data_IF_621944033626
#
_entry.id   IF_621944033626
#
_cell.length_a   1.000
_cell.length_b   1.000
_cell.length_c   1.000
_cell.angle_alpha   90.00
_cell.angle_beta   90.00
_cell.angle_gamma   90.00
#
_symmetry.space_group_name_H-M   'P 1'
#
loop_
_entity.id
_entity.type
_entity.pdbx_description
1 polymer ?
#
# COMPACT_ATOMS: atom_id res chain seq x y z
N UNK A 1 6.10 -16.35 -9.33
CA UNK A 1 5.83 -14.86 -9.44
C UNK A 1 7.37 -13.76 -9.41
N UNK A 2 8.26 -14.35 -8.50
CA UNK A 2 9.34 -13.30 -8.74
C UNK A 2 10.29 -13.90 -10.19
N UNK A 3 10.65 -15.07 -10.26
CA UNK A 3 11.07 -15.81 -11.56
C UNK A 3 10.02 -14.86 -12.73
N UNK A 4 9.39 -15.14 -12.57
CA UNK A 4 8.41 -14.75 -14.10
C UNK A 4 8.44 -13.12 -14.24
N UNK A 5 8.34 -12.12 -13.04
CA UNK A 5 8.54 -10.96 -13.49
C UNK A 5 9.46 -10.28 -13.86
N UNK A 6 10.87 -11.27 -13.17
CA UNK A 6 12.40 -10.81 -13.57
C UNK A 6 12.52 -10.98 -15.03
N UNK A 7 11.96 -12.32 -15.73
CA UNK A 7 11.45 -12.80 -16.92
C UNK A 7 11.38 -11.55 -17.84
N UNK A 8 10.08 -11.34 -17.33
CA UNK A 8 9.20 -10.67 -18.65
C UNK A 8 9.52 -9.01 -18.32
N UNK A 9 10.25 -8.18 -17.12
CA UNK A 9 10.51 -7.19 -16.51
C UNK A 9 12.25 -6.93 -17.39
N UNK A 10 12.67 -7.92 -18.09
CA UNK A 10 14.08 -7.81 -18.45
C UNK A 10 15.40 -7.68 -17.41
N UNK A 11 14.77 -8.29 -16.27
CA UNK A 11 15.80 -8.51 -15.26
C UNK A 11 15.80 -8.29 -14.24
N UNK A 12 14.62 -6.54 -13.89
CA UNK A 12 14.17 -5.98 -12.65
C UNK A 12 13.71 -7.49 -12.01
N UNK A 13 14.48 -7.41 -10.19
CA UNK A 13 14.07 -7.87 -9.12
C UNK A 13 12.64 -6.80 -8.66
N UNK A 14 11.66 -7.97 -7.93
CA UNK A 14 11.07 -6.82 -6.87
C UNK A 14 11.50 -6.84 -5.99
N UNK A 15 10.83 -5.46 -5.28
CA UNK A 15 11.70 -5.05 -4.22
C UNK A 15 10.83 -5.02 -2.75
N UNK A 16 9.64 -5.07 -3.00
CA UNK A 16 8.22 -4.36 -2.38
C UNK A 16 7.57 -5.27 -2.55
N UNK A 17 7.09 -5.99 -1.36
CA UNK A 17 5.97 -6.31 -0.97
C UNK A 17 4.58 -5.92 -0.15
N UNK A 18 3.57 -6.26 -0.39
CA UNK A 18 2.49 -5.49 -0.29
C UNK A 18 1.28 -6.54 0.07
N UNK A 19 1.00 -6.62 1.51
CA UNK A 19 0.24 -7.69 1.97
C UNK A 19 -1.05 -7.32 2.61
N UNK A 20 -2.17 -8.23 2.20
CA UNK A 20 -3.39 -7.69 3.52
C UNK A 20 -3.12 -8.08 5.00
N UNK A 21 -4.60 -7.75 5.76
CA UNK A 21 -4.03 -8.34 7.61
C UNK A 21 -3.90 -9.24 7.57
N UNK A 22 -5.30 -10.12 6.71
CA UNK A 22 -5.40 -11.70 7.06
C UNK A 22 -4.32 -12.21 6.60
N UNK A 23 -3.87 -11.69 5.17
CA UNK A 23 -2.54 -12.41 4.59
C UNK A 23 -1.55 -12.53 6.02
N UNK A 24 -1.23 -11.73 6.19
CA UNK A 24 0.01 -11.69 7.26
C UNK A 24 0.01 -12.69 8.56
N UNK A 25 -1.87 -12.35 8.82
CA UNK A 25 -1.62 -13.34 10.16
C UNK A 25 -1.63 -14.62 9.36
N UNK A 26 -2.32 -15.09 8.50
CA UNK A 26 -1.91 -16.45 8.30
C UNK A 26 -0.07 -16.69 7.51
N UNK A 27 0.53 -16.01 7.25
CA UNK A 27 1.75 -16.22 7.20
C UNK A 27 2.71 -16.24 8.49
N UNK A 28 2.20 -15.70 9.40
CA UNK A 28 3.01 -15.78 10.79
C UNK A 28 3.10 -17.08 11.47
N UNK A 29 1.63 -17.70 11.20
CA UNK A 29 1.12 -19.28 11.99
C UNK A 29 1.30 -20.41 10.46
N UNK A 30 1.93 -19.67 9.68
CA UNK A 30 1.98 -21.12 8.44
C UNK A 30 3.32 -21.98 8.89
N UNK A 31 2.98 -23.01 9.23
CA UNK A 31 3.88 -24.51 9.47
C UNK A 31 5.04 -24.40 8.80
N UNK A 32 5.20 -24.14 7.49
CA UNK A 32 6.14 -24.29 6.58
C UNK A 32 7.29 -23.12 6.99
N UNK A 33 6.76 -22.08 7.17
CA UNK A 33 7.45 -21.08 7.36
C UNK A 33 8.18 -21.02 8.52
N UNK A 34 7.11 -21.50 9.50
CA UNK A 34 7.64 -21.94 10.98
C UNK A 34 8.76 -22.54 10.99
N UNK A 35 8.73 -23.35 10.10
CA UNK A 35 9.55 -24.72 9.76
C UNK A 35 11.27 -24.29 9.76
N UNK A 36 11.24 -23.48 8.35
CA UNK A 36 12.31 -23.26 7.93
C UNK A 36 13.40 -22.06 8.60
N UNK A 37 12.46 -21.39 9.26
CA UNK A 37 12.96 -20.53 10.52
C UNK A 37 13.74 -20.99 11.59
N UNK A 38 12.94 -22.17 11.98
CA UNK A 38 13.25 -22.63 13.49
C UNK A 38 14.73 -23.67 12.71
N UNK A 39 15.00 -23.55 11.63
CA UNK A 39 16.10 -24.61 11.47
C UNK A 39 16.14 -26.10 11.82
N UNK A 40 14.63 -26.91 12.22
CA UNK A 40 14.45 -28.26 12.45
C UNK A 40 14.22 -27.98 14.42
N UNK A 41 13.88 -26.43 14.74
CA UNK A 41 14.24 -27.17 16.49
C UNK A 41 12.83 -27.20 16.35
N UNK A 42 12.43 -27.93 17.85
CA UNK A 42 11.40 -28.46 18.37
C UNK A 42 10.55 -27.77 19.09
N UNK A 43 8.67 -27.95 19.20
CA UNK A 43 7.72 -27.77 19.40
C UNK A 43 7.82 -26.55 20.24
N UNK A 44 8.47 -26.79 21.43
CA UNK A 44 9.11 -26.18 22.64
C UNK A 44 9.57 -24.73 22.99
N UNK A 45 10.05 -24.15 21.20
CA UNK A 45 10.76 -22.61 21.39
C UNK A 45 10.23 -22.07 20.06
N UNK A 46 8.78 -21.69 19.92
CA UNK A 46 8.08 -21.28 18.60
C UNK A 46 9.07 -19.95 18.33
N UNK A 47 9.81 -19.65 17.30
CA UNK A 47 10.08 -18.77 16.50
C UNK A 47 9.49 -17.57 16.59
N UNK A 48 9.54 -16.31 17.05
CA UNK A 48 8.81 -14.97 16.66
C UNK A 48 9.19 -14.76 15.31
N UNK A 49 8.12 -14.62 14.42
CA UNK A 49 8.32 -14.48 12.74
C UNK A 49 7.68 -12.73 13.02
N UNK A 50 9.29 -11.84 12.78
CA UNK A 50 8.33 -10.43 12.67
C UNK A 50 8.42 -10.35 10.82
N UNK A 51 7.77 -9.11 10.83
CA UNK A 51 7.21 -8.94 9.43
C UNK A 51 8.95 -7.97 8.71
N UNK A 52 10.06 -8.05 9.59
CA UNK A 52 11.37 -8.24 8.68
C UNK A 52 11.81 -9.75 8.04
N UNK A 53 11.49 -10.42 9.29
CA UNK A 53 12.01 -11.88 8.60
C UNK A 53 10.86 -12.37 7.79
N UNK A 54 9.58 -12.15 7.70
CA UNK A 54 9.25 -12.02 6.49
C UNK A 54 9.59 -11.51 5.24
N UNK A 55 9.89 -10.50 5.17
CA UNK A 55 10.69 -9.43 4.48
C UNK A 55 12.16 -10.26 3.84
N UNK A 56 12.96 -10.90 4.61
CA UNK A 56 14.33 -12.04 4.24
C UNK A 56 13.77 -13.30 3.63
N UNK A 57 12.27 -13.93 4.18
CA UNK A 57 12.31 -15.14 3.50
C UNK A 57 11.62 -14.82 2.00
N UNK A 58 10.76 -13.87 1.82
CA UNK A 58 10.14 -13.32 0.55
C UNK A 58 11.62 -12.56 -0.45
N UNK A 59 12.87 -12.14 0.29
CA UNK A 59 13.74 -11.64 -0.52
C UNK A 59 13.43 -10.23 -0.70
N UNK A 60 12.67 -9.07 -0.10
CA UNK A 60 12.29 -8.66 -0.55
C UNK A 60 13.13 -6.66 0.05
N UNK A 61 12.95 -6.14 -0.09
CA UNK A 61 13.50 -4.64 0.35
C UNK A 61 12.46 -4.12 1.47
N UNK A 62 11.18 -4.47 0.89
CA UNK A 62 10.46 -3.73 2.08
C UNK A 62 8.43 -4.52 1.79
N UNK A 63 8.56 -4.94 3.00
CA UNK A 63 7.52 -5.33 3.41
C UNK A 63 6.24 -4.77 4.02
N UNK A 64 5.38 -4.32 3.46
CA UNK A 64 3.92 -3.69 3.75
C UNK A 64 2.79 -4.34 4.26
N UNK A 65 2.14 -3.63 5.52
CA UNK A 65 0.71 -4.34 5.20
C UNK A 65 -0.24 -3.64 5.45
N UNK A 66 -1.12 -3.36 4.86
CA UNK A 66 -2.05 -3.06 4.68
C UNK A 66 -3.68 -3.44 5.93
N UNK A 67 -3.26 -2.38 6.96
CA UNK A 67 -4.10 -2.35 7.97
C UNK A 67 -5.21 -1.47 7.76
N UNK A 68 -5.55 -0.96 6.75
CA UNK A 68 -6.62 0.27 6.38
C UNK A 68 -7.89 -0.65 6.66
N UNK A 69 -8.73 0.17 7.37
CA UNK A 69 -10.12 -0.77 7.40
C UNK A 69 -10.93 0.09 6.99
N UNK A 70 -12.27 -0.19 6.55
CA UNK A 70 -13.41 0.77 5.76
C UNK A 70 -14.68 0.29 6.36
N UNK A 71 -15.55 0.62 6.99
CA UNK A 71 -16.97 0.62 7.25
C UNK A 71 -17.41 0.64 5.64
N UNK A 72 -18.11 -0.80 5.23
CA UNK A 72 -18.78 -0.78 4.49
C UNK A 72 -20.51 -1.05 5.15
N UNK A 73 -21.20 -0.53 5.98
CA UNK A 73 -22.59 -0.80 5.61
C UNK A 73 -22.86 0.73 5.27
N UNK A 74 -23.90 0.43 5.24
CA UNK A 74 -25.29 1.65 4.22
C UNK A 74 -25.52 2.94 5.82
N UNK A 75 -25.64 3.99 5.68
CA UNK A 75 -26.02 4.94 6.77
C UNK A 75 -26.91 4.45 7.25
N UNK A 76 -27.48 4.43 9.10
CA UNK A 76 -28.12 4.10 9.23
C UNK A 76 -28.37 2.69 10.10
N UNK A 77 -27.25 1.70 9.00
CA UNK A 77 -27.26 0.43 9.68
C UNK A 77 -26.54 -0.02 10.48
N UNK A 78 -25.54 -1.10 11.53
CA UNK A 78 -24.94 -1.14 12.09
C UNK A 78 -23.54 -1.53 11.37
N UNK A 79 -22.40 -0.92 12.06
CA UNK A 79 -21.32 -0.79 11.70
C UNK A 79 -20.54 -2.53 10.74
N UNK A 80 -20.31 -2.04 9.49
CA UNK A 80 -19.33 -3.29 9.50
C UNK A 80 -18.22 -3.38 8.55
N UNK A 81 -17.39 -3.28 9.64
CA UNK A 81 -15.60 -2.90 9.38
C UNK A 81 -14.94 -4.23 8.65
N UNK A 82 -14.36 -3.64 7.23
CA UNK A 82 -13.59 -5.17 6.61
C UNK A 82 -12.11 -4.21 6.13
N UNK A 83 -10.89 -5.01 6.39
CA UNK A 83 -10.05 -4.42 5.70
C UNK A 83 -9.61 -4.54 4.31
N UNK A 84 -9.38 -2.90 4.15
CA UNK A 84 -9.23 -2.70 2.72
C UNK A 84 -8.38 -3.50 1.98
N UNK A 85 -7.16 -4.18 2.14
CA UNK A 85 -6.13 -5.30 1.59
C UNK A 85 -6.55 -6.36 1.58
N UNK A 86 -7.82 -7.29 2.59
CA UNK A 86 -8.10 -8.13 2.44
C UNK A 86 -7.30 -8.98 2.47
N UNK A 87 -7.70 -10.42 1.65
CA UNK A 87 -6.62 -11.56 0.88
C UNK A 87 -6.38 -11.08 0.39
N UNK A 88 -5.40 -10.09 -0.09
CA UNK A 88 -4.79 -10.12 -1.66
C UNK A 88 -3.26 -9.83 -1.06
N UNK A 89 -1.95 -9.65 -1.91
CA UNK A 89 -1.26 -9.45 -1.96
C UNK A 89 -0.67 -8.96 -3.26
N UNK A 90 0.30 -8.06 -2.90
CA UNK A 90 1.05 -7.39 -3.94
C UNK A 90 2.57 -7.61 -3.94
N UNK A 91 3.25 -8.03 -5.33
CA UNK A 91 4.97 -7.90 -5.48
C UNK A 91 5.53 -6.67 -6.50
N UNK A 92 5.56 -6.17 -6.05
CA UNK A 92 6.83 -5.17 -7.03
C UNK A 92 7.91 -4.35 -7.24
N UNK A 93 8.28 -4.31 -8.44
CA UNK A 93 9.45 -3.44 -8.11
C UNK A 93 9.00 -1.59 -8.47
N UNK A 94 9.31 -0.87 -7.31
CA UNK A 94 9.53 0.44 -6.88
C UNK A 94 11.34 0.96 -6.87
N UNK A 95 11.16 2.17 -7.91
CA UNK A 95 12.45 2.27 -7.66
C UNK A 95 13.25 3.35 -6.35
N UNK A 96 13.51 3.60 -5.99
CA UNK A 96 14.54 4.43 -4.45
C UNK A 96 14.27 5.81 -4.59
N UNK A 97 14.57 6.29 -5.56
CA UNK A 97 14.06 7.35 -6.15
C UNK A 97 13.02 7.58 -7.66
N UNK A 98 12.17 7.64 -7.92
CA UNK A 98 11.01 8.09 -8.40
C UNK A 98 11.15 9.10 -9.84
N UNK A 99 11.30 8.65 -10.67
CA UNK A 99 11.82 9.60 -11.33
C UNK A 99 11.21 9.39 -13.32
N UNK A 100 10.46 10.10 -14.17
CA UNK A 100 10.63 10.50 -15.38
C UNK A 100 11.15 9.12 -16.15
N UNK A 101 11.92 8.88 -16.31
CA UNK A 101 12.71 7.78 -16.83
C UNK A 101 13.43 6.55 -15.76
N UNK A 102 12.68 6.20 -14.69
CA UNK A 102 12.84 5.16 -13.86
C UNK A 102 11.52 4.38 -13.86
N UNK A 103 12.30 3.10 -14.05
CA UNK A 103 11.93 1.88 -14.44
C UNK A 103 11.03 1.62 -12.99
N UNK A 104 9.40 1.52 -13.08
CA UNK A 104 8.42 1.33 -11.98
C UNK A 104 7.27 0.48 -12.38
N UNK A 105 6.81 -0.21 -11.39
CA UNK A 105 5.16 -0.99 -11.40
C UNK A 105 4.13 0.30 -11.47
N UNK A 106 4.53 1.09 -10.70
CA UNK A 106 3.20 2.55 -10.75
C UNK A 106 3.64 3.43 -10.33
N UNK A 107 3.61 4.95 -10.40
CA UNK A 107 3.95 5.69 -9.89
C UNK A 107 2.58 6.85 -9.59
N UNK A 108 2.53 7.62 -8.79
CA UNK A 108 1.50 9.22 -8.50
C UNK A 108 2.47 10.05 -8.72
N UNK A 109 1.16 10.36 -9.96
CA UNK A 109 2.20 11.97 -10.52
C UNK A 109 1.18 13.36 -9.81
N UNK A 110 2.24 14.03 -9.35
CA UNK A 110 1.28 15.13 -8.74
C UNK A 110 1.33 16.28 -9.95
N UNK A 111 0.01 17.45 -10.01
CA UNK A 111 0.18 18.67 -11.38
C UNK A 111 0.14 19.37 -10.74
N UNK A 112 1.62 20.21 -10.39
CA UNK A 112 1.26 21.32 -9.92
C UNK A 112 0.85 22.68 -10.66
N UNK A 113 0.62 22.65 -12.46
CA UNK A 113 0.21 23.84 -12.87
C UNK A 113 -1.20 23.96 -12.72
N UNK A 114 -2.01 23.14 -11.64
CA UNK A 114 -3.28 23.45 -11.73
C UNK A 114 -3.62 25.01 -10.58
N UNK A 115 -4.22 25.82 -11.03
CA UNK A 115 -4.56 26.82 -10.88
C UNK A 115 -5.11 26.80 -9.06
N UNK A 116 -4.17 27.54 -8.30
CA UNK A 116 -4.49 27.35 -6.66
C UNK A 116 -3.91 26.09 -6.27
N UNK A 117 -3.20 25.72 -7.22
CA UNK A 117 -2.03 24.15 -6.08
C UNK A 117 -0.71 24.92 -6.09
N UNK A 118 -0.31 24.33 -4.86
CA UNK A 118 1.41 24.61 -4.64
C UNK A 118 1.92 23.63 -5.60
N UNK A 119 3.30 23.67 -5.35
CA UNK A 119 4.13 22.49 -6.55
C UNK A 119 3.99 21.33 -5.81
N UNK A 120 3.46 20.83 -4.99
CA UNK A 120 3.24 19.31 -4.31
C UNK A 120 1.81 19.14 -4.83
N UNK A 121 1.14 19.93 -5.70
CA UNK A 121 -0.59 19.51 -5.90
C UNK A 121 -1.63 19.57 -4.84
N UNK A 122 -0.97 20.23 -3.59
CA UNK A 122 -1.71 20.33 -2.37
C UNK A 122 -1.82 21.76 -2.14
N UNK A 123 -3.09 21.83 -2.26
CA UNK A 123 -3.02 23.74 -1.43
C UNK A 123 -4.32 23.68 -0.47
N UNK A 124 -4.23 24.19 1.12
CA UNK A 124 -5.18 24.60 1.91
C UNK A 124 -5.47 26.03 1.83
N UNK A 125 -6.75 26.46 1.85
CA UNK A 125 -6.77 27.40 1.74
C UNK A 125 -7.98 27.58 2.77
N UNK A 126 -7.88 28.90 3.25
CA UNK A 126 -9.11 29.68 4.31
C UNK A 126 -9.68 30.04 4.33
N UNK A 127 -10.85 30.88 3.87
CA UNK A 127 -11.67 31.96 3.49
C UNK A 127 -12.30 32.09 4.45
N UNK A 128 -12.27 33.64 4.99
CA UNK A 128 -13.19 34.11 5.81
C UNK A 128 -14.42 35.27 5.00
N UNK A 129 -15.49 34.76 4.48
CA UNK A 129 -16.58 35.45 3.64
C UNK A 129 -17.32 36.27 4.47
N UNK A 130 -16.76 37.98 4.30
CA UNK A 130 -17.83 38.38 5.40
C UNK A 130 -18.70 38.99 5.41
N UNK A 131 -19.82 38.31 4.34
CA UNK A 131 -20.76 38.12 4.01
C UNK A 131 -21.65 37.19 5.07
N UNK A 132 -21.26 35.52 4.94
CA UNK A 132 -21.68 34.71 5.84
C UNK A 132 -21.20 34.79 7.26
N UNK A 133 -19.73 35.51 7.55
CA UNK A 133 -20.14 35.89 8.99
C UNK A 133 -20.76 36.84 9.61
N UNK A 134 -21.49 37.71 8.79
CA UNK A 134 -22.83 38.55 9.38
C UNK A 134 -23.85 37.71 9.83
N UNK A 135 -23.95 36.39 8.64
CA UNK A 135 -24.84 35.41 9.09
C UNK A 135 -25.07 34.34 10.24
N UNK A 136 -23.71 34.00 9.65
CA UNK A 136 -22.96 32.61 10.70
C UNK A 136 -21.62 32.90 10.83
N UNK A 137 -20.90 32.41 12.21
CA UNK A 137 -19.97 32.52 12.65
C UNK A 137 -18.96 31.23 11.92
N UNK A 138 -18.69 31.37 10.59
CA UNK A 138 -18.00 29.90 9.90
C UNK A 138 -17.07 30.38 9.23
N UNK A 139 -15.87 29.59 8.94
CA UNK A 139 -14.74 29.56 8.44
C UNK A 139 -14.88 28.65 7.38
N UNK A 140 -14.61 28.90 5.76
CA UNK A 140 -14.63 28.04 4.85
C UNK A 140 -13.51 27.53 4.62
N UNK A 141 -12.76 26.47 5.02
CA UNK A 141 -11.21 25.30 4.52
C UNK A 141 -11.89 25.00 3.40
N UNK A 142 -11.21 25.15 1.82
CA UNK A 142 -11.21 24.28 1.10
C UNK A 142 -9.32 23.72 0.74
N UNK A 143 -9.89 22.64 0.47
CA UNK A 143 -8.29 21.56 0.16
C UNK A 143 -8.42 21.13 -0.85
N UNK A 144 -7.71 21.96 -1.74
CA UNK A 144 -6.91 21.41 -3.37
C UNK A 144 -6.29 20.62 -3.33
N UNK A 145 -6.14 19.29 -4.27
CA UNK A 145 -5.31 18.38 -4.30
C UNK A 145 -5.50 17.63 -5.63
N UNK A 146 -4.37 17.83 -6.79
CA UNK A 146 -4.51 17.30 -8.33
C UNK A 146 -3.03 16.20 -8.15
N UNK A 147 -3.65 14.80 -8.78
CA UNK A 147 -2.64 13.70 -8.35
C UNK A 147 -3.26 12.86 -9.25
N UNK A 148 -2.38 11.97 -10.21
CA UNK A 148 -3.07 10.95 -10.48
C UNK A 148 -2.44 9.63 -10.30
N UNK A 149 -2.86 8.63 -10.55
CA UNK A 149 -2.13 7.16 -9.67
C UNK A 149 -1.88 6.49 -11.46
N UNK A 150 -1.01 6.28 -11.69
CA UNK A 150 -0.91 5.32 -12.94
C UNK A 150 -0.14 3.73 -12.90
N UNK A 151 -0.70 2.79 -13.34
CA UNK A 151 0.49 1.92 -13.46
C UNK A 151 1.59 1.99 -15.14
N UNK A 152 2.54 2.45 -14.75
CA UNK A 152 3.54 2.36 -15.50
C UNK A 152 4.04 1.44 -16.26
N UNK A 153 4.40 0.24 -15.44
CA UNK A 153 4.83 -0.94 -15.92
C UNK A 153 4.58 -2.53 -15.69
N UNK A 154 3.71 -3.19 -16.12
CA UNK A 154 2.67 -4.18 -15.79
C UNK A 154 3.68 -5.35 -15.50
N UNK A 155 4.70 -5.52 -15.95
CA UNK A 155 5.68 -6.47 -15.78
C UNK A 155 6.67 -6.32 -14.68
N UNK A 156 6.35 -4.95 -13.87
CA UNK A 156 7.06 -4.55 -13.03
C UNK A 156 6.21 -4.79 -11.80
N UNK A 157 5.27 -5.23 -12.00
CA UNK A 157 4.10 -6.17 -10.73
C UNK A 157 3.62 -7.21 -10.59
N UNK A 158 3.39 -7.55 -9.51
CA UNK A 158 2.33 -9.24 -9.48
C UNK A 158 1.51 -8.73 -8.63
N UNK A 159 0.06 -9.37 -9.05
CA UNK A 159 -0.57 -9.33 -7.85
C UNK A 159 -1.19 -10.99 -7.83
N UNK A 160 -1.37 -10.81 -6.32
CA UNK A 160 -2.49 -12.82 -5.97
C UNK A 160 -3.68 -12.03 -5.53
N UNK A 161 -4.46 -12.45 -6.33
CA UNK A 161 -5.92 -12.24 -6.00
C UNK A 161 -6.22 -13.29 -4.83
N UNK A 162 -6.57 -13.38 -3.79
CA UNK A 162 -7.59 -14.19 -3.35
C UNK A 162 -6.52 -15.36 -2.68
N UNK A 163 -5.44 -14.69 -1.82
CA UNK A 163 -4.20 -15.67 -1.69
C UNK A 163 -4.09 -16.86 0.03
N UNK A 164 -5.59 -16.47 0.48
CA UNK A 164 -5.55 -17.02 1.69
C UNK A 164 -7.17 -17.59 1.98
N UNK A 165 -7.21 -18.67 2.00
CA UNK A 165 -9.15 -19.15 2.30
C UNK A 165 -9.89 -18.33 3.62
#
# INVERSE_FOLDING_TARGET
ARRTMQLKSGGFKPNTMVVGKEVRDILINHPKILARLNGGSTVSNPALITDAKLAEIFEVENFYIMEAVKNSSVEGVAESNAFIGGKHALLVHGPRNAGLMTPAAGLTFAWNNVPGTNNLGITVESFSDDGLKRLQVAEQIQVKMAYDMKVTGTDLGYFFLDVVA
#
